data_IF_804274819870
#
_entry.id   IF_804274819870
#
_cell.length_a   1.000
_cell.length_b   1.000
_cell.length_c   1.000
_cell.angle_alpha   90.00
_cell.angle_beta   90.00
_cell.angle_gamma   90.00
#
_symmetry.space_group_name_H-M   'P 1'
#
loop_
_entity.id
_entity.type
_entity.pdbx_description
1 polymer ?
#
# COMPACT_ATOMS: atom_id res chain seq x y z
N UNK A 1 -2.58 -34.93 -29.07
CA UNK A 1 -1.88 -35.91 -28.34
C UNK A 1 -2.26 -36.12 -27.37
N UNK A 2 -3.68 -36.80 -27.39
CA UNK A 2 -4.86 -37.51 -26.18
C UNK A 2 -5.26 -39.20 -26.11
N UNK A 3 -4.18 -39.60 -26.76
CA UNK A 3 -4.44 -41.24 -27.12
C UNK A 3 -3.90 -42.62 -26.33
N UNK A 4 -2.92 -41.79 -25.02
CA UNK A 4 -2.09 -42.65 -24.25
C UNK A 4 -2.24 -42.06 -22.72
N UNK A 5 -3.65 -41.49 -22.36
CA UNK A 5 -4.35 -41.02 -21.22
C UNK A 5 -5.28 -42.21 -21.14
N UNK A 6 -5.87 -42.71 -22.25
CA UNK A 6 -7.42 -43.99 -21.83
C UNK A 6 -6.58 -45.54 -21.38
N UNK A 7 -5.58 -45.30 -21.95
CA UNK A 7 -4.85 -46.63 -21.64
C UNK A 7 -4.35 -47.21 -20.36
N UNK A 8 -4.21 -45.96 -19.50
CA UNK A 8 -3.76 -45.88 -18.44
C UNK A 8 -4.74 -46.11 -17.08
N UNK A 9 -6.03 -46.06 -17.49
CA UNK A 9 -7.26 -46.14 -16.85
C UNK A 9 -7.90 -47.57 -16.62
N UNK A 10 -7.48 -48.64 -17.61
CA UNK A 10 -8.44 -49.79 -17.36
C UNK A 10 -7.35 -51.07 -17.29
N UNK A 11 -5.96 -50.68 -17.18
CA UNK A 11 -5.00 -52.06 -17.40
C UNK A 11 -4.38 -51.95 -15.81
N UNK A 12 -4.23 -50.47 -14.96
CA UNK A 12 -3.82 -50.79 -13.67
C UNK A 12 -5.03 -51.51 -12.92
N UNK A 13 -5.69 -52.03 -12.79
CA UNK A 13 -7.04 -52.69 -11.82
C UNK A 13 -6.03 -53.99 -12.03
N UNK A 14 -5.99 -54.44 -13.51
CA UNK A 14 -5.90 -56.15 -13.98
C UNK A 14 -4.52 -56.64 -13.26
N UNK A 15 -3.81 -55.70 -13.37
CA UNK A 15 -2.31 -56.12 -12.91
C UNK A 15 -1.94 -56.28 -11.34
N UNK A 16 -2.59 -55.35 -10.56
CA UNK A 16 -3.03 -55.36 -9.44
C UNK A 16 -3.77 -56.20 -8.47
N UNK A 17 -4.79 -56.67 -8.93
CA UNK A 17 -5.97 -57.97 -8.77
C UNK A 17 -4.95 -59.48 -8.74
N UNK A 18 -4.14 -59.23 -9.72
CA UNK A 18 -2.76 -60.74 -10.02
C UNK A 18 -1.77 -60.61 -8.89
N UNK A 19 -1.68 -59.45 -8.22
CA UNK A 19 -0.61 -59.71 -7.21
C UNK A 19 -1.05 -59.43 -5.44
N UNK A 20 -2.08 -59.42 -4.94
CA UNK A 20 -2.98 -59.27 -3.86
C UNK A 20 -4.05 -59.39 -3.85
N UNK A 21 -4.77 -59.93 -2.76
CA UNK A 21 -5.89 -59.90 -2.45
C UNK A 21 -6.66 -58.83 -1.31
N UNK A 22 -5.65 -58.35 -0.72
CA UNK A 22 -5.49 -57.59 0.03
C UNK A 22 -5.90 -56.25 -0.23
N UNK A 23 -7.31 -55.70 0.24
CA UNK A 23 -7.92 -54.29 0.05
C UNK A 23 -7.43 -53.22 0.58
N UNK A 24 -5.89 -53.35 1.46
CA UNK A 24 -5.49 -52.14 2.30
C UNK A 24 -4.23 -52.20 1.19
N UNK A 25 -3.64 -52.95 0.71
CA UNK A 25 -2.59 -52.80 -0.52
C UNK A 25 -3.12 -51.15 -1.45
N UNK A 26 -4.69 -51.80 -2.35
CA UNK A 26 -5.35 -50.80 -3.29
C UNK A 26 -5.44 -49.45 -2.52
N UNK A 27 -5.92 -49.57 -1.17
CA UNK A 27 -5.92 -47.84 -0.23
C UNK A 27 -4.73 -46.98 -0.08
N UNK A 28 -3.49 -47.84 -0.11
CA UNK A 28 -2.00 -47.33 0.04
C UNK A 28 -1.72 -47.13 -1.27
N UNK A 29 -1.86 -47.64 -2.47
CA UNK A 29 -1.61 -47.21 -3.82
C UNK A 29 -2.47 -46.39 -4.03
N UNK A 30 -4.19 -45.68 -3.62
CA UNK A 30 -5.03 -45.17 -4.17
C UNK A 30 -4.35 -43.90 -3.40
N UNK A 31 -4.05 -43.87 -2.30
CA UNK A 31 -3.46 -42.35 -1.45
C UNK A 31 -2.16 -42.17 -1.65
N UNK A 32 -1.05 -42.78 -2.36
CA UNK A 32 0.52 -42.61 -2.75
C UNK A 32 -0.32 -41.74 -4.34
N UNK A 33 -1.00 -42.06 -5.10
CA UNK A 33 -1.28 -41.86 -6.39
C UNK A 33 -2.01 -40.35 -6.21
N UNK A 34 -3.03 -40.28 -5.12
CA UNK A 34 -3.57 -39.23 -4.65
C UNK A 34 -2.60 -38.28 -4.46
N UNK A 35 -1.39 -38.39 -3.57
CA UNK A 35 -0.92 -37.61 -3.06
C UNK A 35 0.54 -37.38 -4.06
N UNK A 36 0.60 -37.97 -4.60
CA UNK A 36 1.84 -37.87 -5.95
C UNK A 36 0.77 -36.49 -7.30
N UNK A 37 -0.52 -36.63 -7.71
CA UNK A 37 -1.72 -35.63 -8.06
C UNK A 37 -1.83 -34.48 -7.58
N UNK A 38 -1.88 -34.25 -5.96
CA UNK A 38 -1.94 -33.05 -5.15
C UNK A 38 0.39 -32.50 -5.23
N UNK A 39 1.23 -33.03 -5.12
CA UNK A 39 2.05 -32.67 -5.56
C UNK A 39 2.68 -32.01 -6.70
N UNK A 40 2.02 -32.75 -7.59
CA UNK A 40 2.16 -32.35 -9.04
C UNK A 40 0.97 -31.40 -9.48
N UNK A 41 -0.12 -30.87 -8.80
CA UNK A 41 -1.02 -29.96 -9.56
C UNK A 41 0.04 -28.92 -8.66
N UNK A 42 0.64 -28.91 -7.43
CA UNK A 42 1.32 -28.47 -6.33
C UNK A 42 2.75 -27.23 -6.87
N UNK A 43 2.73 -28.43 -7.83
CA UNK A 43 4.00 -27.80 -8.56
C UNK A 43 3.69 -27.26 -9.75
N UNK A 44 3.13 -27.53 -10.49
CA UNK A 44 2.44 -27.15 -12.03
C UNK A 44 1.47 -25.87 -11.61
N UNK A 45 0.98 -25.72 -10.40
CA UNK A 45 0.37 -24.16 -10.36
C UNK A 45 0.71 -23.22 -10.46
N UNK A 46 0.41 -22.02 -11.95
CA UNK A 46 1.09 -21.30 -12.16
C UNK A 46 1.52 -19.92 -11.31
N UNK A 47 2.40 -19.89 -11.19
CA UNK A 47 2.65 -18.84 -9.84
C UNK A 47 2.66 -17.84 -9.87
N UNK A 48 1.99 -16.88 -11.17
CA UNK A 48 1.92 -15.57 -11.21
C UNK A 48 3.51 -14.38 -11.35
N UNK A 49 3.11 -13.32 -11.58
CA UNK A 49 4.65 -12.38 -11.42
C UNK A 49 4.53 -11.93 -10.06
N UNK A 50 5.88 -11.98 -9.50
CA UNK A 50 6.49 -11.22 -8.88
C UNK A 50 7.23 -9.82 -8.75
N UNK A 51 6.89 -8.70 -8.37
CA UNK A 51 7.45 -7.26 -8.93
C UNK A 51 7.95 -7.19 -7.41
N UNK A 52 9.49 -6.58 -7.21
CA UNK A 52 10.33 -6.27 -6.16
C UNK A 52 10.35 -5.01 -6.48
N UNK A 53 9.99 -4.03 -5.85
CA UNK A 53 10.35 -2.74 -6.10
C UNK A 53 10.77 -1.97 -4.44
N UNK A 54 12.28 -1.16 -4.81
CA UNK A 54 12.68 -1.01 -4.07
C UNK A 54 13.22 0.83 -4.68
N UNK A 55 12.36 1.32 -3.86
CA UNK A 55 12.27 3.15 -3.87
C UNK A 55 13.07 4.14 -3.05
N UNK A 56 14.34 3.55 -2.56
CA UNK A 56 14.74 4.07 -1.02
C UNK A 56 16.10 4.60 -2.55
N UNK A 57 17.05 5.61 -1.89
CA UNK A 57 18.30 5.88 -2.36
C UNK A 57 19.16 5.62 -2.03
N UNK A 58 20.23 5.13 -3.35
CA UNK A 58 21.28 4.58 -2.27
C UNK A 58 22.41 4.96 -1.36
N UNK A 59 21.58 6.01 -1.00
CA UNK A 59 22.64 6.35 0.03
C UNK A 59 22.34 5.72 1.71
N UNK A 60 20.79 5.23 1.68
CA UNK A 60 20.14 4.27 2.51
C UNK A 60 20.63 2.88 2.26
N UNK A 61 21.02 2.47 2.85
CA UNK A 61 21.15 0.47 2.65
C UNK A 61 20.13 -0.09 3.57
N UNK A 62 19.30 -0.35 2.71
CA UNK A 62 18.59 -1.19 2.92
C UNK A 62 18.79 -2.75 1.91
N UNK A 63 20.12 -2.85 1.74
CA UNK A 63 20.71 -4.54 0.77
C UNK A 63 19.76 -5.69 1.54
N UNK A 64 20.07 -5.73 2.60
CA UNK A 64 19.31 -7.02 3.59
C UNK A 64 17.64 -6.91 3.23
N UNK A 65 17.18 -6.52 3.62
CA UNK A 65 15.71 -6.15 3.33
C UNK A 65 15.31 -6.43 1.27
N UNK A 66 16.27 -5.65 1.13
CA UNK A 66 16.17 -5.66 -0.51
C UNK A 66 16.43 -7.32 -0.81
N UNK A 67 17.42 -7.58 -0.80
CA UNK A 67 17.38 -9.25 -1.04
C UNK A 67 16.38 -10.47 -0.22
N UNK A 68 16.24 -10.08 0.81
CA UNK A 68 14.58 -10.81 1.67
C UNK A 68 13.85 -10.42 0.99
N UNK A 69 13.11 -9.59 0.25
CA UNK A 69 12.08 -9.42 -1.06
C UNK A 69 12.64 -9.94 -2.46
N UNK A 70 13.18 -10.20 -2.83
CA UNK A 70 14.00 -10.96 -4.07
C UNK A 70 14.01 -12.34 -3.92
N UNK A 71 14.47 -12.65 -2.55
CA UNK A 71 14.15 -14.25 -2.62
C UNK A 71 13.66 -14.51 -2.13
N UNK A 72 12.14 -13.98 -1.82
CA UNK A 72 10.66 -14.51 -1.47
C UNK A 72 9.87 -14.60 -2.55
N UNK A 73 10.46 -13.56 -3.56
CA UNK A 73 9.83 -13.51 -4.77
C UNK A 73 10.37 -14.53 -5.81
N UNK A 74 11.37 -14.74 -5.48
CA UNK A 74 11.81 -16.04 -6.47
C UNK A 74 11.22 -17.11 -6.18
N UNK A 75 10.99 -17.16 -4.29
CA UNK A 75 10.22 -18.79 -4.29
C UNK A 75 8.83 -18.96 -4.07
N UNK A 76 8.47 -18.10 -4.81
CA UNK A 76 6.55 -18.01 -4.81
C UNK A 76 6.38 -17.40 -6.17
N UNK A 77 6.77 -17.42 -6.82
CA UNK A 77 6.52 -16.97 -8.38
C UNK A 77 7.41 -17.43 -9.41
N UNK A 78 6.94 -17.64 -10.80
CA UNK A 78 7.45 -18.03 -11.60
C UNK A 78 8.24 -16.95 -12.56
N UNK A 79 8.00 -15.80 -12.49
CA UNK A 79 8.91 -14.62 -13.19
C UNK A 79 8.74 -13.55 -11.78
N UNK A 80 9.81 -13.07 -11.82
CA UNK A 80 10.11 -12.25 -10.78
C UNK A 80 10.42 -10.95 -11.91
N UNK A 81 10.19 -9.34 -11.64
CA UNK A 81 10.96 -8.68 -12.29
C UNK A 81 11.13 -7.63 -10.57
N UNK A 82 12.06 -7.08 -11.33
CA UNK A 82 12.81 -6.39 -9.33
C UNK A 82 13.25 -4.93 -10.15
N UNK A 83 12.82 -4.33 -9.68
CA UNK A 83 12.95 -2.53 -10.05
C UNK A 83 13.38 -2.33 -8.13
N UNK A 84 14.93 -1.58 -9.48
CA UNK A 84 15.99 -1.53 -7.86
C UNK A 84 16.17 -0.10 -8.27
N UNK A 85 16.01 1.36 -7.35
CA UNK A 85 16.29 2.34 -7.89
C UNK A 85 17.70 2.86 -7.74
N UNK A 86 18.57 1.93 -7.00
CA UNK A 86 20.14 1.93 -6.69
C UNK A 86 20.53 1.38 -7.76
N UNK A 87 19.74 0.37 -8.39
CA UNK A 87 20.72 -0.63 -9.82
C UNK A 87 20.37 0.36 -11.07
N UNK A 88 19.12 1.12 -11.11
CA UNK A 88 18.91 1.20 -12.27
C UNK A 88 19.25 3.29 -12.20
N UNK A 89 19.36 3.70 -11.31
CA UNK A 89 20.44 5.24 -11.34
C UNK A 89 21.09 4.94 -10.34
N UNK A 90 22.34 4.44 -11.13
CA UNK A 90 24.19 4.44 -10.20
C UNK A 90 24.41 5.72 -9.89
N UNK A 91 24.39 6.30 -8.87
CA UNK A 91 24.60 7.80 -8.70
C UNK A 91 24.13 9.10 -8.71
N UNK A 92 22.90 9.15 -8.20
CA UNK A 92 22.10 10.32 -8.32
C UNK A 92 22.65 11.23 -7.21
N UNK A 93 23.25 12.45 -8.11
CA UNK A 93 22.83 13.76 -7.82
C UNK A 93 22.58 14.05 -9.23
N UNK A 94 21.38 13.47 -9.76
CA UNK A 94 20.79 14.28 -10.98
C UNK A 94 19.37 14.80 -10.65
N UNK A 95 19.16 15.72 -11.12
CA UNK A 95 18.14 16.74 -11.57
C UNK A 95 16.50 16.03 -11.83
N UNK A 96 16.42 14.83 -11.09
CA UNK A 96 15.04 14.13 -11.86
C UNK A 96 13.87 13.99 -10.50
N UNK A 97 13.15 14.40 -10.56
CA UNK A 97 12.34 14.65 -9.40
C UNK A 97 12.07 13.13 -9.40
N UNK A 98 12.14 13.30 -7.95
CA UNK A 98 11.29 11.71 -7.20
C UNK A 98 9.70 10.98 -7.49
N UNK A 99 8.79 12.10 -8.00
CA UNK A 99 7.67 11.93 -9.47
C UNK A 99 8.09 10.64 -10.41
N UNK A 100 8.96 10.83 -11.02
CA UNK A 100 9.08 10.58 -12.51
C UNK A 100 9.69 9.32 -12.13
N UNK A 101 10.74 9.13 -11.40
CA UNK A 101 10.46 7.41 -10.44
C UNK A 101 9.47 6.81 -10.39
N UNK A 102 8.36 7.13 -9.59
CA UNK A 102 7.59 5.99 -9.43
C UNK A 102 6.67 5.96 -10.83
N UNK A 103 6.47 7.13 -11.68
CA UNK A 103 5.62 7.03 -12.78
C UNK A 103 6.63 5.95 -13.63
N UNK A 104 7.99 5.95 -13.63
CA UNK A 104 8.33 4.81 -14.86
C UNK A 104 8.02 3.49 -13.95
N UNK A 105 7.95 3.49 -12.41
CA UNK A 105 7.69 1.92 -12.06
C UNK A 105 6.69 1.57 -12.65
N UNK A 106 5.67 2.58 -12.25
CA UNK A 106 4.13 2.22 -12.63
C UNK A 106 4.10 1.80 -13.95
N UNK A 107 4.35 2.42 -15.03
CA UNK A 107 4.65 2.04 -16.27
C UNK A 107 5.30 0.74 -16.96
N UNK A 108 6.35 0.47 -16.18
CA UNK A 108 7.12 -1.09 -16.15
C UNK A 108 5.95 -2.22 -15.60
N UNK A 109 5.50 -1.35 -15.10
CA UNK A 109 4.74 -3.06 -13.97
C UNK A 109 3.24 -2.99 -15.10
N UNK A 110 2.80 -1.84 -15.49
CA UNK A 110 1.75 -1.93 -16.44
C UNK A 110 2.30 -3.19 -17.82
N UNK A 111 3.53 -2.25 -18.60
CA UNK A 111 4.00 -3.34 -19.51
C UNK A 111 3.61 -4.80 -19.35
N UNK A 112 4.78 -4.91 -18.18
CA UNK A 112 4.90 -6.43 -17.55
C UNK A 112 3.36 -7.55 -18.10
N UNK A 113 2.33 -6.97 -16.58
CA UNK A 113 1.32 -6.88 -16.64
C UNK A 113 0.51 -7.38 -17.77
N UNK A 114 0.58 -6.81 -19.00
CA UNK A 114 -0.15 -6.67 -20.68
C UNK A 114 0.79 -7.74 -21.68
N UNK A 115 2.33 -8.12 -21.26
CA UNK A 115 2.48 -8.65 -21.54
C UNK A 115 2.42 -10.32 -21.05
N UNK A 116 2.18 -10.64 -20.05
CA UNK A 116 1.87 -11.49 -19.43
C UNK A 116 0.13 -12.12 -19.98
N UNK A 117 -0.94 -10.98 -20.22
CA UNK A 117 -2.41 -11.37 -20.82
C UNK A 117 -2.24 -11.76 -21.43
N UNK A 118 -1.38 -10.59 -22.63
CA UNK A 118 -0.98 -11.37 -24.24
C UNK A 118 -0.77 -12.45 -24.30
N UNK A 119 -0.07 -13.17 -23.41
CA UNK A 119 -0.02 -14.91 -23.30
C UNK A 119 -1.16 -16.07 -23.05
N UNK A 120 -2.45 -15.56 -23.07
CA UNK A 120 -3.41 -16.28 -23.09
C UNK A 120 -3.45 -17.09 -21.87
N UNK A 121 -3.08 -16.84 -21.12
CA UNK A 121 -3.44 -17.03 -19.28
C UNK A 121 -4.50 -16.58 -19.16
N UNK A 122 -5.24 -17.08 -17.97
CA UNK A 122 -6.09 -16.60 -17.12
C UNK A 122 -4.99 -15.45 -16.28
N UNK A 123 -6.16 -14.48 -15.66
CA UNK A 123 -5.61 -13.11 -15.28
C UNK A 123 -4.34 -13.77 -14.53
N UNK A 124 -3.62 -12.64 -14.50
CA UNK A 124 -2.11 -13.35 -13.61
C UNK A 124 -2.27 -12.62 -12.44
N UNK A 125 -1.62 -13.36 -11.36
CA UNK A 125 -2.10 -13.16 -10.42
C UNK A 125 -0.61 -12.73 -10.31
N UNK A 126 -0.54 -10.74 -9.47
CA UNK A 126 0.24 -10.27 -9.45
C UNK A 126 0.81 -9.87 -8.34
N UNK A 127 2.11 -9.89 -7.33
CA UNK A 127 2.37 -9.72 -6.49
C UNK A 127 3.46 -9.04 -6.21
N UNK A 128 3.19 -7.52 -5.28
CA UNK A 128 4.19 -6.78 -5.41
C UNK A 128 4.89 -6.49 -3.63
N UNK A 129 5.86 -6.57 -3.96
CA UNK A 129 7.33 -6.66 -2.79
C UNK A 129 7.18 -5.52 -2.64
N UNK A 130 6.85 -4.08 -1.96
CA UNK A 130 7.03 -3.05 -2.07
C UNK A 130 8.00 -2.36 -0.56
N UNK A 131 9.51 -1.64 -1.11
CA UNK A 131 10.26 -1.25 -0.13
C UNK A 131 10.69 0.47 -0.37
N UNK A 132 9.45 1.08 0.00
CA UNK A 132 9.68 2.46 -0.11
C UNK A 132 8.98 3.49 0.68
N UNK A 133 9.55 4.92 0.52
CA UNK A 133 8.82 5.89 1.74
C UNK A 133 7.33 5.87 1.51
N UNK A 134 6.55 6.30 2.62
CA UNK A 134 5.04 6.43 2.62
C UNK A 134 4.58 6.99 1.18
N UNK A 135 5.27 8.42 1.16
CA UNK A 135 4.99 9.14 0.01
C UNK A 135 4.93 8.29 -1.26
N UNK A 136 6.28 7.87 -1.79
CA UNK A 136 6.50 7.01 -3.27
C UNK A 136 5.53 6.16 -3.06
N UNK A 137 4.95 5.28 -1.98
CA UNK A 137 4.35 3.93 -2.04
C UNK A 137 2.88 4.56 -2.37
N UNK A 138 2.41 5.68 -1.50
CA UNK A 138 1.31 6.28 -1.81
C UNK A 138 1.02 6.95 -3.58
N UNK A 139 2.00 7.53 -4.32
CA UNK A 139 1.85 7.55 -5.44
C UNK A 139 2.05 6.83 -6.43
N UNK A 140 2.88 5.36 -5.62
CA UNK A 140 2.70 3.99 -6.66
C UNK A 140 1.73 3.65 -6.72
N UNK A 141 0.48 3.51 -5.44
CA UNK A 141 -0.47 3.34 -5.77
C UNK A 141 -2.15 4.33 -6.18
N UNK A 142 -1.48 5.11 -6.66
CA UNK A 142 -2.23 6.43 -7.61
C UNK A 142 -2.50 5.89 -8.87
N UNK A 143 -0.84 5.57 -9.38
CA UNK A 143 -0.82 5.31 -10.94
C UNK A 143 -1.18 4.06 -10.87
N UNK A 144 -1.00 2.78 -10.13
CA UNK A 144 -1.36 1.63 -10.27
C UNK A 144 -3.42 1.55 -10.51
N UNK A 145 -3.81 2.69 -10.23
CA UNK A 145 -5.18 2.77 -10.19
C UNK A 145 -5.54 2.82 -11.66
N UNK A 146 -5.21 3.04 -12.53
CA UNK A 146 -5.44 3.61 -13.80
C UNK A 146 -6.40 2.08 -14.69
N UNK A 147 -5.66 1.06 -13.99
CA UNK A 147 -6.46 -0.56 -14.58
C UNK A 147 -7.30 -0.96 -13.58
N UNK A 148 -8.72 -0.82 -13.71
CA UNK A 148 -9.69 -1.29 -12.53
C UNK A 148 -9.69 -3.05 -12.57
N UNK A 149 -9.30 -3.93 -13.81
CA UNK A 149 -9.41 -5.18 -13.72
C UNK A 149 -7.94 -5.42 -13.22
N UNK A 150 -6.94 -5.06 -12.99
CA UNK A 150 -5.59 -5.18 -12.06
C UNK A 150 -6.14 -5.57 -10.96
N UNK A 151 -5.54 -6.99 -10.55
CA UNK A 151 -5.77 -7.16 -9.16
C UNK A 151 -4.42 -7.73 -8.84
N UNK A 152 -3.78 -6.55 -7.85
CA UNK A 152 -2.68 -6.88 -7.14
C UNK A 152 -2.56 -7.42 -5.85
N UNK A 153 -1.35 -7.66 -5.05
CA UNK A 153 -1.55 -8.46 -3.68
C UNK A 153 0.01 -7.36 -3.06
N UNK A 154 -0.53 -6.19 -2.79
CA UNK A 154 1.28 -5.97 -1.82
C UNK A 154 1.20 -6.58 -0.76
N UNK A 155 2.70 -7.55 -0.31
CA UNK A 155 3.62 -7.22 0.25
C UNK A 155 4.19 -6.82 1.24
N UNK A 156 4.35 -7.01 2.62
CA UNK A 156 5.12 -6.15 3.07
C UNK A 156 6.43 -7.09 4.52
N UNK A 157 6.87 -6.12 4.35
CA UNK A 157 7.95 -6.94 5.66
C UNK A 157 7.44 -6.80 6.91
N UNK A 158 7.03 -7.23 7.93
CA UNK A 158 6.21 -7.59 9.27
C UNK A 158 7.37 -7.31 10.00
N UNK A 159 6.92 -6.24 10.60
CA UNK A 159 7.96 -5.90 11.85
C UNK A 159 7.56 -6.72 13.26
N UNK A 160 6.06 -6.73 13.25
CA UNK A 160 5.58 -7.99 14.01
C UNK A 160 6.01 -9.67 14.41
N UNK A 161 6.19 -9.77 12.91
CA UNK A 161 6.56 -11.09 12.63
C UNK A 161 8.09 -11.52 11.81
N UNK A 162 8.52 -10.92 13.04
CA UNK A 162 10.29 -10.95 13.03
C UNK A 162 10.49 -10.59 11.91
N UNK A 163 10.80 -9.67 10.85
CA UNK A 163 10.49 -9.29 9.68
C UNK A 163 10.12 -10.41 8.26
N UNK A 164 9.54 -11.61 9.00
CA UNK A 164 8.55 -12.01 7.75
C UNK A 164 7.93 -11.36 6.51
N UNK A 165 7.94 -11.60 5.47
CA UNK A 165 7.12 -11.17 4.72
C UNK A 165 5.39 -11.69 4.88
N UNK A 166 4.65 -10.73 4.84
CA UNK A 166 2.95 -11.15 4.81
C UNK A 166 2.33 -10.21 4.02
N UNK A 167 0.83 -10.97 3.92
CA UNK A 167 -0.15 -9.87 3.21
C UNK A 167 -0.48 -9.30 3.35
N UNK A 168 -0.13 -8.09 3.01
CA UNK A 168 -0.70 -6.59 3.26
C UNK A 168 -1.51 -6.25 2.94
N UNK A 169 -2.18 -5.92 1.69
CA UNK A 169 -3.28 -5.51 1.00
C UNK A 169 -3.68 -5.95 -0.35
N UNK A 170 -4.43 -6.30 -0.57
CA UNK A 170 -5.17 -6.53 -1.90
C UNK A 170 -5.69 -5.21 -2.79
N UNK A 171 -5.15 -5.20 -3.90
CA UNK A 171 -5.74 -4.20 -4.81
C UNK A 171 -6.64 -4.17 -5.52
N UNK A 172 -7.26 -4.18 -5.17
CA UNK A 172 -9.02 -4.65 -6.83
C UNK A 172 -10.38 -3.85 -6.25
N UNK A 173 -11.31 -3.82 -6.98
CA UNK A 173 -12.19 -3.44 -7.23
C UNK A 173 -13.01 -3.17 -5.40
N UNK A 174 -13.06 -4.40 -5.01
CA UNK A 174 -13.34 -4.54 -3.19
C UNK A 174 -12.86 -3.75 -2.26
N UNK A 175 -11.74 -3.40 -2.49
CA UNK A 175 -11.35 -2.05 -1.33
C UNK A 175 -12.17 -0.73 -1.51
N UNK A 176 -13.43 -0.48 -3.12
CA UNK A 176 -13.77 0.64 -3.15
C UNK A 176 -15.91 -0.24 -2.46
N UNK A 177 -15.63 -1.49 -2.28
CA UNK A 177 -17.00 -1.49 -1.57
C UNK A 177 -17.11 -1.13 -0.24
N UNK A 178 -18.63 -0.20 0.30
CA UNK A 178 -18.51 -0.34 1.41
C UNK A 178 -18.44 -0.94 2.48
N UNK A 179 -17.80 -0.62 3.71
CA UNK A 179 -17.69 -1.83 5.18
C UNK A 179 -19.10 -2.55 5.08
N UNK A 180 -18.83 -3.64 5.04
CA UNK A 180 -19.79 -4.21 6.31
C UNK A 180 -20.43 -4.17 8.14
N UNK A 181 -21.24 -4.42 8.20
CA UNK A 181 -20.96 -4.45 9.57
C UNK A 181 -20.24 -5.31 10.48
N UNK A 182 -19.56 -6.13 10.02
CA UNK A 182 -18.73 -6.83 10.64
C UNK A 182 -17.32 -6.21 10.64
N UNK A 183 -17.38 -5.79 9.43
CA UNK A 183 -15.45 -4.85 9.20
C UNK A 183 -15.64 -3.70 9.87
N UNK A 184 -16.77 -2.89 9.83
CA UNK A 184 -17.01 -1.56 10.92
C UNK A 184 -16.27 -2.13 12.70
N UNK A 185 -17.40 -2.90 12.77
CA UNK A 185 -17.00 -3.23 13.87
C UNK A 185 -15.50 -3.79 14.18
N UNK A 186 -14.84 -4.21 13.31
CA UNK A 186 -13.47 -4.65 13.45
C UNK A 186 -12.56 -3.49 13.09
N UNK A 187 -13.28 -2.64 12.39
CA UNK A 187 -12.14 -0.87 12.78
C UNK A 187 -12.27 -0.50 13.95
N UNK A 188 -13.63 0.11 14.69
CA UNK A 188 -13.86 0.69 15.44
C UNK A 188 -12.97 0.37 16.44
N UNK A 189 -12.83 -1.21 16.68
CA UNK A 189 -12.47 -1.59 18.07
C UNK A 189 -10.78 -1.28 18.04
N UNK A 190 -10.58 -0.88 16.95
CA UNK A 190 -8.96 -0.29 16.97
C UNK A 190 -8.93 1.28 16.32
N UNK A 191 -9.71 1.94 15.96
CA UNK A 191 -9.67 3.43 15.79
C UNK A 191 -10.41 4.27 16.52
N UNK A 192 -11.60 3.47 17.28
CA UNK A 192 -12.38 4.56 18.10
C UNK A 192 -12.26 4.31 19.59
N UNK A 193 -11.44 4.30 20.05
CA UNK A 193 -10.88 4.51 21.48
C UNK A 193 -11.60 6.00 22.22
N UNK A 194 -12.15 6.88 21.34
CA UNK A 194 -12.84 7.80 21.85
C UNK A 194 -14.60 7.41 21.53
N UNK A 195 -14.93 6.68 21.44
CA UNK A 195 -16.52 6.32 21.64
C UNK A 195 -18.09 6.51 21.11
N UNK A 196 -17.19 7.32 20.06
CA UNK A 196 -18.74 8.29 19.07
C UNK A 196 -18.52 8.00 17.93
N UNK A 197 -18.77 6.89 17.31
CA UNK A 197 -18.96 6.60 15.62
C UNK A 197 -18.15 7.23 14.93
N UNK A 198 -18.34 7.39 13.25
CA UNK A 198 -17.30 7.89 12.09
C UNK A 198 -15.96 9.41 13.06
N UNK A 199 -14.89 9.89 12.37
CA UNK A 199 -14.33 10.12 12.92
C UNK A 199 -14.91 11.90 12.80
N UNK A 200 -14.79 12.81 13.32
CA UNK A 200 -15.94 14.13 12.95
C UNK A 200 -15.13 14.74 12.50
N UNK A 201 -15.59 15.92 11.15
CA UNK A 201 -15.21 16.91 10.57
C UNK A 201 -15.33 18.46 11.76
N UNK A 202 -13.63 18.22 12.53
CA UNK A 202 -13.44 19.68 13.22
C UNK A 202 -12.74 20.82 12.47
N UNK A 203 -13.85 21.83 12.88
CA UNK A 203 -13.58 23.32 12.00
C UNK A 203 -12.40 24.24 12.75
N UNK A 204 -11.44 24.25 11.91
CA UNK A 204 -10.50 25.21 12.33
C UNK A 204 -10.52 26.82 12.55
N UNK A 205 -10.14 27.46 13.45
CA UNK A 205 -10.09 29.23 13.29
C UNK A 205 -9.69 29.81 11.74
N UNK A 206 -10.80 30.26 11.18
CA UNK A 206 -9.95 30.52 9.68
C UNK A 206 -9.71 31.82 9.73
N UNK A 207 -8.19 32.26 9.48
CA UNK A 207 -8.39 33.70 8.55
C UNK A 207 -8.66 33.40 7.42
N UNK A 208 -9.62 35.02 6.64
CA UNK A 208 -9.74 34.69 5.86
C UNK A 208 -9.02 34.20 4.64
N UNK A 209 -9.41 33.24 3.50
CA UNK A 209 -8.76 33.04 2.04
C UNK A 209 -8.59 31.55 1.56
N UNK A 210 -7.96 31.36 0.46
CA UNK A 210 -8.39 30.12 -0.69
C UNK A 210 -7.90 29.22 0.02
N UNK A 211 -7.17 28.66 1.13
CA UNK A 211 -6.97 27.23 2.45
C UNK A 211 -7.81 27.07 3.09
N UNK A 212 -9.30 27.92 3.49
CA UNK A 212 -10.55 27.45 3.77
C UNK A 212 -11.03 26.34 3.16
N UNK A 213 -10.24 26.10 1.98
CA UNK A 213 -10.84 24.41 0.88
C UNK A 213 -9.76 23.36 0.95
N UNK A 214 -8.71 23.68 2.36
CA UNK A 214 -8.14 22.27 2.55
C UNK A 214 -8.71 21.59 3.91
N UNK A 215 -8.59 20.67 4.05
CA UNK A 215 -9.10 19.44 5.38
C UNK A 215 -7.42 18.99 5.47
N UNK A 216 -7.30 18.92 6.51
CA UNK A 216 -6.38 17.81 7.14
C UNK A 216 -6.87 16.43 7.56
N UNK A 217 -6.37 15.19 6.81
CA UNK A 217 -6.53 14.48 7.07
C UNK A 217 -5.30 13.56 7.92
N UNK A 218 -5.72 13.51 9.30
CA UNK A 218 -4.72 12.71 10.18
C UNK A 218 -5.02 11.59 10.72
N UNK A 219 -3.91 10.57 9.79
CA UNK A 219 -4.33 9.05 10.48
C UNK A 219 -3.23 8.49 11.04
N UNK A 220 -3.44 7.73 12.21
CA UNK A 220 -1.88 7.17 12.87
C UNK A 220 -2.43 5.63 13.22
N UNK A 221 -1.23 5.08 12.64
CA UNK A 221 -1.53 3.37 12.55
C UNK A 221 -0.67 2.79 13.19
N UNK A 222 0.45 3.35 13.58
CA UNK A 222 1.92 3.19 13.97
C UNK A 222 2.02 4.07 15.25
N UNK A 223 3.71 3.11 16.62
CA UNK A 223 3.23 4.45 17.11
C UNK A 223 4.80 5.27 16.52
N UNK A 224 3.97 7.01 16.99
CA UNK A 224 4.72 8.30 16.60
C UNK A 224 3.75 8.78 17.51
N UNK A 225 4.43 9.98 18.56
CA UNK A 225 3.91 10.01 19.74
C UNK A 225 3.77 11.73 19.28
N UNK A 226 4.30 12.36 18.96
CA UNK A 226 3.82 13.85 18.53
C UNK A 226 3.05 14.01 17.19
N UNK A 227 3.15 13.07 16.55
CA UNK A 227 2.79 12.99 15.08
C UNK A 227 1.10 13.63 14.88
N UNK A 228 0.09 13.19 15.76
CA UNK A 228 -0.70 13.94 15.44
C UNK A 228 -1.03 15.44 16.28
N UNK A 229 -0.34 15.48 16.84
CA UNK A 229 0.00 17.54 17.74
C UNK A 229 0.99 17.81 16.17
N UNK A 230 1.55 17.50 15.97
CA UNK A 230 2.60 17.96 14.41
C UNK A 230 1.30 18.38 13.52
N UNK A 231 0.88 17.57 12.71
CA UNK A 231 -0.49 17.35 12.32
C UNK A 231 -1.42 18.44 12.13
N UNK A 232 -1.74 18.42 13.30
CA UNK A 232 -2.51 19.43 14.02
C UNK A 232 -1.81 20.72 14.34
N UNK A 233 -0.57 20.88 14.34
CA UNK A 233 -0.20 22.06 14.64
C UNK A 233 0.28 22.85 13.13
N UNK A 234 0.59 21.69 12.13
CA UNK A 234 0.62 22.17 11.10
C UNK A 234 -0.89 22.63 9.96
N UNK A 235 -1.64 21.92 10.74
CA UNK A 235 -3.16 22.06 9.96
C UNK A 235 -4.07 23.75 10.30
N UNK A 236 -3.78 23.89 11.75
CA UNK A 236 -3.62 24.90 12.21
C UNK A 236 -3.07 26.27 12.22
N UNK A 237 -2.09 26.22 11.67
CA UNK A 237 -1.24 27.06 11.82
C UNK A 237 -0.71 27.57 9.78
N UNK A 238 -0.13 26.53 9.72
CA UNK A 238 0.44 26.34 7.94
C UNK A 238 2.02 26.17 8.47
N UNK A 239 2.75 26.07 9.39
CA UNK A 239 4.05 26.09 10.12
C UNK A 239 4.46 24.70 10.40
N UNK A 240 5.71 24.48 9.75
CA UNK A 240 6.34 23.40 9.57
C UNK A 240 7.31 23.03 10.92
N UNK A 241 7.19 24.17 11.53
CA UNK A 241 8.01 24.55 12.96
C UNK A 241 7.42 24.99 13.81
N UNK A 242 7.71 24.44 15.20
CA UNK A 242 7.15 25.22 16.17
C UNK A 242 8.22 25.84 17.26
N UNK A 243 7.70 27.84 16.78
CA UNK A 243 8.53 28.83 16.83
C UNK A 243 10.16 28.23 16.24
N UNK A 244 11.19 28.96 17.05
CA UNK A 244 12.51 28.99 16.63
C UNK A 244 13.24 27.92 16.75
N UNK A 245 13.18 26.93 16.14
CA UNK A 245 14.01 25.76 15.93
C UNK A 245 13.87 24.33 16.13
N UNK A 246 12.37 23.81 16.46
CA UNK A 246 11.75 22.78 15.91
C UNK A 246 10.95 22.64 15.22
N UNK A 247 11.45 21.75 14.07
CA UNK A 247 11.12 21.23 12.82
C UNK A 247 9.96 19.89 13.14
N UNK A 248 8.89 20.07 12.40
CA UNK A 248 7.97 19.24 12.75
C UNK A 248 8.11 17.98 11.73
N UNK A 249 9.13 17.93 11.15
CA UNK A 249 9.54 16.91 10.12
C UNK A 249 8.70 17.24 8.68
N UNK A 250 7.49 17.76 8.72
CA UNK A 250 6.70 17.66 7.71
C UNK A 250 6.90 18.32 6.63
N UNK A 251 7.04 18.20 5.57
CA UNK A 251 6.84 19.19 4.37
C UNK A 251 5.94 19.23 3.19
N UNK A 252 5.61 20.36 3.47
CA UNK A 252 4.41 20.97 2.41
C UNK A 252 4.38 20.95 1.30
N UNK A 253 3.55 20.40 0.19
CA UNK A 253 3.44 20.60 -1.01
C UNK A 253 2.92 22.01 -2.02
N UNK A 254 4.26 22.49 -2.33
CA UNK A 254 3.91 23.92 -3.15
C UNK A 254 4.62 24.91 -2.26
N UNK A 255 6.04 24.63 -1.52
CA UNK A 255 7.09 25.84 -1.79
C UNK A 255 6.85 26.78 -2.95
N UNK A 256 6.15 27.09 -3.01
CA UNK A 256 6.26 28.81 -4.64
C UNK A 256 6.85 29.97 -3.90
N UNK A 257 7.59 31.06 -3.94
CA UNK A 257 8.72 31.81 -3.38
C UNK A 257 7.70 32.49 -2.64
N UNK A 258 6.98 32.36 -2.00
CA UNK A 258 6.12 33.13 -0.97
C UNK A 258 5.85 32.59 0.50
N UNK A 259 6.82 31.25 0.72
CA UNK A 259 6.89 30.63 1.77
C UNK A 259 6.19 30.61 3.39
N UNK A 260 4.84 30.56 2.96
CA UNK A 260 4.20 30.91 3.92
C UNK A 260 3.12 29.98 3.50
N UNK A 261 2.77 28.32 3.56
CA UNK A 261 1.54 27.57 3.60
C UNK A 261 0.45 28.17 4.42
N UNK A 262 -1.06 28.23 4.36
CA UNK A 262 -1.63 29.21 5.43
C UNK A 262 -2.33 27.58 5.88
N UNK A 263 -3.30 28.17 7.18
CA UNK A 263 -3.90 27.09 7.50
C UNK A 263 -4.93 26.09 6.86
N UNK A 264 -5.58 25.39 7.37
CA UNK A 264 -6.53 24.38 6.41
C UNK A 264 -7.82 24.77 7.32
N UNK A 265 -8.84 24.90 6.69
CA UNK A 265 -10.15 25.15 7.19
C UNK A 265 -10.25 24.22 7.93
N UNK A 266 -10.26 23.19 7.96
CA UNK A 266 -10.73 22.09 8.87
C UNK A 266 -9.92 20.58 8.77
N UNK A 267 -10.32 19.93 9.66
CA UNK A 267 -9.30 18.23 9.99
C UNK A 267 -9.63 17.55 10.68
N UNK A 268 -9.96 16.22 10.17
CA UNK A 268 -10.37 14.68 10.97
C UNK A 268 -9.09 14.15 10.93
N UNK A 269 -9.14 12.70 12.68
CA UNK A 269 -8.27 12.21 13.45
C UNK A 269 -8.86 10.80 12.93
N UNK A 270 -8.12 9.78 12.55
CA UNK A 270 -8.32 8.17 12.71
C UNK A 270 -6.90 7.95 13.22
N UNK A 271 -7.10 7.74 14.50
CA UNK A 271 -5.84 6.89 15.60
C UNK A 271 -6.40 6.04 16.02
N UNK A 272 -5.20 5.06 15.73
CA UNK A 272 -5.61 3.47 16.48
C UNK A 272 -5.25 3.64 18.07
N UNK A 273 -4.67 4.70 18.81
CA UNK A 273 -4.18 4.76 20.07
C UNK A 273 -3.76 3.79 20.68
N UNK A 274 -3.07 2.84 20.11
CA UNK A 274 -2.17 1.61 20.43
C UNK A 274 -0.56 1.65 19.44
N UNK A 275 0.10 1.01 20.15
CA UNK A 275 1.76 1.21 19.24
C UNK A 275 1.67 0.77 17.69
N UNK A 276 0.80 -0.54 17.22
CA UNK A 276 0.94 -1.23 15.77
C UNK A 276 -0.61 -1.31 15.50
N UNK A 277 -0.78 -1.75 14.34
CA UNK A 277 -2.15 -1.87 13.55
C UNK A 277 -1.74 -4.01 13.71
N UNK A 278 -2.64 -4.63 13.93
CA UNK A 278 -1.79 -6.16 14.07
C UNK A 278 -1.85 -5.94 12.59
N UNK A 279 -1.04 -6.83 11.75
CA UNK A 279 -0.10 -6.98 10.37
C UNK A 279 -1.59 -8.65 10.15
N UNK A 280 -2.76 -8.18 9.68
CA UNK A 280 -3.62 -8.91 9.30
C UNK A 280 -4.06 -7.89 7.45
N UNK A 281 -4.29 -8.29 6.87
CA UNK A 281 -4.92 -8.33 5.34
C UNK A 281 -6.11 -7.87 5.25
N UNK A 282 -7.04 -8.68 6.38
CA UNK A 282 -8.29 -8.18 6.09
C UNK A 282 -8.61 -7.00 7.13
N UNK A 283 -8.08 -6.83 7.98
CA UNK A 283 -7.88 -5.38 8.92
C UNK A 283 -7.52 -4.37 8.38
N UNK A 284 -5.81 -4.41 7.50
CA UNK A 284 -5.40 -3.90 6.45
C UNK A 284 -6.36 -3.06 5.27
N UNK A 285 -6.96 -3.79 5.05
CA UNK A 285 -8.10 -3.30 3.89
C UNK A 285 -9.45 -2.78 4.21
N UNK A 286 -9.49 -3.48 5.92
CA UNK A 286 -11.17 -2.59 6.10
C UNK A 286 -10.60 -1.11 6.54
N UNK A 287 -9.74 -1.07 7.15
CA UNK A 287 -8.74 0.04 7.75
C UNK A 287 -8.55 1.15 6.50
N UNK A 288 -7.77 0.72 5.30
CA UNK A 288 -7.85 1.27 4.02
C UNK A 288 -9.52 2.17 3.62
N UNK A 289 -10.22 1.08 3.44
CA UNK A 289 -11.77 1.25 2.91
C UNK A 289 -12.20 2.34 4.21
N UNK A 290 -11.75 2.15 5.19
CA UNK A 290 -12.54 3.45 6.45
C UNK A 290 -12.00 4.55 6.23
N UNK A 291 -10.80 4.73 5.96
CA UNK A 291 -10.11 5.76 6.37
C UNK A 291 -10.55 6.69 4.40
N UNK A 292 -10.61 6.01 3.68
CA UNK A 292 -11.21 6.57 2.48
C UNK A 292 -12.48 6.98 2.73
N UNK A 293 -13.89 6.20 3.27
CA UNK A 293 -15.20 6.58 3.41
C UNK A 293 -14.96 7.76 4.55
N UNK A 294 -14.11 8.00 5.35
CA UNK A 294 -13.70 9.31 6.01
C UNK A 294 -13.89 10.49 5.40
N UNK A 295 -12.67 10.08 5.02
CA UNK A 295 -12.21 11.37 3.49
C UNK A 295 -13.52 11.79 2.95
N UNK A 296 -14.09 11.08 2.09
CA UNK A 296 -15.79 11.34 1.25
C UNK A 296 -16.25 12.17 1.79
N UNK A 297 -16.74 11.38 3.13
CA UNK A 297 -17.78 12.25 4.12
C UNK A 297 -17.18 13.68 4.53
N UNK A 298 -15.78 13.69 5.33
CA UNK A 298 -15.48 14.65 5.32
C UNK A 298 -15.43 15.89 4.57
N UNK A 299 -14.96 15.42 3.24
CA UNK A 299 -15.28 16.08 2.01
C UNK A 299 -16.67 16.71 1.68
N UNK A 300 -17.57 15.89 1.38
CA UNK A 300 -18.11 15.88 1.17
C UNK A 300 -19.38 17.12 2.44
N UNK A 301 -18.83 16.77 3.70
CA UNK A 301 -19.79 17.99 4.73
C UNK A 301 -18.86 19.10 4.94
N UNK A 302 -17.94 19.51 4.38
CA UNK A 302 -16.86 21.01 4.14
C UNK A 302 -17.70 21.43 2.80
N UNK A 303 -17.51 20.59 2.01
CA UNK A 303 -18.01 21.56 1.09
C UNK A 303 -19.58 22.25 1.20
N UNK A 304 -19.63 21.28 1.47
CA UNK A 304 -21.93 21.62 2.11
C UNK A 304 -21.60 23.20 2.87
N UNK A 305 -20.74 23.42 3.80
CA UNK A 305 -20.70 24.31 4.60
C UNK A 305 -20.14 25.55 3.76
N UNK A 306 -19.31 25.10 2.95
CA UNK A 306 -18.86 26.13 2.18
C UNK A 306 -19.64 27.00 0.94
N UNK A 307 -20.81 26.31 0.81
CA UNK A 307 -22.25 26.59 -0.33
C UNK A 307 -22.02 25.89 -1.27
N UNK A 308 -21.94 24.28 -1.08
CA UNK A 308 -21.88 23.15 -1.83
C UNK A 308 -21.19 22.91 -3.48
N UNK A 309 -20.60 23.87 -3.91
CA UNK A 309 -19.85 23.82 -5.46
C UNK A 309 -18.60 24.05 -4.67
N UNK A 310 -17.73 24.24 -3.58
CA UNK A 310 -16.07 24.55 -2.97
C UNK A 310 -15.14 23.38 -3.48
N UNK A 311 -14.45 23.41 -4.49
CA UNK A 311 -12.92 22.24 -4.63
C UNK A 311 -12.45 21.88 -3.40
N UNK A 312 -13.01 21.16 -2.56
CA UNK A 312 -12.45 20.88 -1.37
C UNK A 312 -10.52 19.51 -1.85
N UNK A 313 -10.10 20.36 -1.04
CA UNK A 313 -8.15 19.81 -1.55
C UNK A 313 -8.41 18.90 0.30
N UNK A 314 -7.56 17.37 -0.24
CA UNK A 314 -7.10 17.31 1.08
C UNK A 314 -5.48 17.15 1.51
N UNK A 315 -4.84 17.33 2.61
CA UNK A 315 -3.28 17.05 3.02
C UNK A 315 -3.19 15.95 4.25
N UNK A 316 -3.25 14.84 3.57
CA UNK A 316 -3.12 13.73 4.01
C UNK A 316 -1.67 13.51 5.05
N UNK A 317 -2.17 13.66 6.47
CA UNK A 317 -0.71 13.51 7.12
C UNK A 317 -1.16 11.42 7.93
N UNK A 318 -0.27 10.60 7.30
CA UNK A 318 -0.17 9.06 7.32
C UNK A 318 0.75 8.59 8.13
N UNK A 319 1.00 7.61 8.96
CA UNK A 319 1.64 6.93 10.05
C UNK A 319 1.66 5.77 10.21
N UNK A 320 1.87 4.80 9.53
CA UNK A 320 1.26 3.33 9.30
C UNK A 320 2.05 2.30 8.33
N UNK A 321 1.54 1.35 8.22
CA UNK A 321 2.15 0.23 7.34
C UNK A 321 2.04 0.45 5.82
N UNK A 322 2.80 0.50 5.18
CA UNK A 322 3.12 0.85 4.02
C UNK A 322 2.21 0.21 2.92
N UNK A 323 1.32 -1.26 2.99
CA UNK A 323 0.70 -1.50 2.08
C UNK A 323 -0.76 -0.94 1.88
N UNK A 324 -0.89 0.06 3.60
CA UNK A 324 -2.28 0.63 3.20
C UNK A 324 -2.08 2.18 2.92
N UNK A 325 -0.49 2.64 2.72
CA UNK A 325 -0.37 4.06 2.14
C UNK A 325 -0.75 3.85 0.75
N UNK A 326 0.01 2.70 0.35
CA UNK A 326 0.03 1.99 -1.18
C UNK A 326 -1.80 2.38 -1.78
N UNK A 327 -2.51 1.36 -0.60
CA UNK A 327 -4.40 1.15 -1.35
C UNK A 327 -4.35 2.22 -0.90
N UNK A 328 -4.66 3.12 -0.23
CA UNK A 328 -4.80 4.67 0.23
C UNK A 328 -5.12 5.40 -1.13
N UNK A 329 -3.33 5.25 -1.54
CA UNK A 329 -3.01 5.89 -3.23
C UNK A 329 -3.73 5.57 -3.63
N UNK A 330 -4.08 4.25 -4.44
CA UNK A 330 -4.76 3.68 -5.04
C UNK A 330 -6.78 3.88 -5.27
N UNK A 331 -6.88 3.63 -4.25
CA UNK A 331 -8.63 4.23 -3.89
C UNK A 331 -8.76 5.96 -4.13
N UNK A 332 -7.99 6.76 -4.02
CA UNK A 332 -7.89 8.49 -3.80
C UNK A 332 -7.58 8.74 -5.42
N UNK A 333 -6.63 7.74 -6.38
CA UNK A 333 -6.41 7.81 -7.35
C UNK A 333 -6.49 8.97 -8.42
N UNK A 334 -8.16 9.55 -7.96
CA UNK A 334 -8.80 10.49 -8.77
C UNK A 334 -9.45 12.04 -7.80
N UNK A 335 -9.13 11.59 -6.69
CA UNK A 335 -9.57 12.37 -5.70
C UNK A 335 -7.72 13.73 -5.69
N UNK A 336 -8.68 14.75 -4.84
CA UNK A 336 -8.01 15.57 -4.90
C UNK A 336 -7.03 16.03 -3.04
N UNK A 337 -6.43 14.75 -3.13
CA UNK A 337 -5.46 14.20 -1.39
C UNK A 337 -4.04 13.72 -1.80
N UNK A 338 -3.08 14.88 -0.88
CA UNK A 338 -2.12 14.22 -1.39
C UNK A 338 -1.48 14.29 0.02
N UNK A 339 -0.62 13.11 -0.30
CA UNK A 339 0.00 12.51 1.02
C UNK A 339 1.36 13.39 1.81
N UNK A 340 1.26 14.49 2.46
CA UNK A 340 2.27 14.99 2.95
C UNK A 340 3.84 14.68 3.61
N UNK A 341 4.96 15.23 2.69
CA UNK A 341 6.02 13.89 3.08
C UNK A 341 6.39 14.17 4.66
N UNK A 342 7.23 13.20 5.43
CA UNK A 342 7.49 13.56 6.52
C UNK A 342 9.19 12.74 6.54
N UNK A 343 9.88 13.94 6.92
CA UNK A 343 11.36 13.69 7.16
C UNK A 343 11.51 13.54 8.65
N UNK A 344 12.11 12.53 8.68
CA UNK A 344 12.81 12.16 10.39
C UNK A 344 14.05 12.79 10.55
N UNK A 345 15.11 13.45 9.07
CA UNK A 345 16.26 14.02 9.99
C UNK A 345 15.72 15.24 9.91
N UNK A 346 14.75 15.97 8.92
CA UNK A 346 14.10 17.33 9.41
C UNK A 346 13.68 16.87 10.92
N UNK A 347 13.24 16.22 11.47
CA UNK A 347 12.19 16.04 13.26
C UNK A 347 13.36 16.37 13.95
N UNK A 348 14.55 15.94 13.24
CA UNK A 348 15.96 15.39 14.19
C UNK A 348 16.86 16.99 14.02
N UNK A 349 16.64 18.56 13.24
CA UNK A 349 16.97 19.67 13.18
C UNK A 349 18.36 19.24 12.01
N UNK A 350 17.92 18.60 11.34
CA UNK A 350 19.03 19.01 10.20
C UNK A 350 18.61 19.75 8.95
N UNK A 351 19.23 20.08 8.87
CA UNK A 351 18.90 21.73 7.82
C UNK A 351 17.96 21.23 6.87
N UNK A 352 16.94 21.25 6.11
CA UNK A 352 15.65 21.30 4.82
C UNK A 352 16.55 20.71 3.84
N UNK A 353 16.93 19.53 2.93
CA UNK A 353 17.22 19.72 1.59
C UNK A 353 17.41 20.82 1.05
N UNK A 354 17.93 21.41 0.22
CA UNK A 354 18.13 22.61 -0.45
C UNK A 354 16.89 22.52 -1.82
N UNK A 355 16.12 23.21 -1.95
CA UNK A 355 15.01 22.51 -3.28
C UNK A 355 15.96 21.98 -4.75
N UNK A 356 15.06 21.55 -4.83
CA UNK A 356 15.51 21.06 -6.20
C UNK A 356 15.38 21.80 -7.24
N UNK A 357 15.69 22.92 -7.56
CA UNK A 357 15.52 23.74 -8.50
C UNK A 357 16.78 25.32 -8.05
N UNK A 358 17.88 25.30 -8.76
CA UNK A 358 19.18 26.32 -9.33
C UNK A 358 20.09 25.42 -9.65
N UNK A 359 20.42 26.36 -10.86
CA UNK A 359 20.46 27.60 -11.34
C UNK A 359 18.61 27.28 -12.49
#
# INVERSE_FOLDING_TARGET
MAAFTAVALGVVPSILEQWTTRLWVFGVVFAGALALVLVGWVLQRPRGLGVVVSLYPASRTQGSRVVALKNASRGAHNVTLVVDRAALWPGEGSTQGDSDVVDFVARLIDAQVEELRSGNRTEPEVVLYVLAHLRDGFRLGRRLADDPQLSLNVMHLSQQAGRSLVPGVGLSSSLRTPLDAHQRNQVSRHLDAAGTGRPRLVELPAEAGQRRHHIAVIVRLASAGSMVDDALHIAATGQTTYGSGHHTGYQLPGTDTSGVNGPCGAYVVSDIGTPYLPDDSALHAAVTTYVWECWLAARQEWAQRLGGNAAVEGLLFFHGPLPIAVALGWLTARDRITLVHHDLQLAQGAAPPPPADSP
#
